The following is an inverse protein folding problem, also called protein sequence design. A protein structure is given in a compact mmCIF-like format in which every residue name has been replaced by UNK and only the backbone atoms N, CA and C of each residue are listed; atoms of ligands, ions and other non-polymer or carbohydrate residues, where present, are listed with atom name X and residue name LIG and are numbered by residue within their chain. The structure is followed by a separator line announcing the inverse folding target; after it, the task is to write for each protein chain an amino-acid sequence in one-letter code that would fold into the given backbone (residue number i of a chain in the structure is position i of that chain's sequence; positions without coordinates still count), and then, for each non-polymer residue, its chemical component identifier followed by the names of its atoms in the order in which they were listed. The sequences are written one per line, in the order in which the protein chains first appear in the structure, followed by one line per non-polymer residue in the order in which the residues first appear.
data_IF_200645681760
#
_entry.id   IF_200645681760
#
_cell.length_a   1.000
_cell.length_b   1.000
_cell.length_c   1.000
_cell.angle_alpha   90.00
_cell.angle_beta   90.00
_cell.angle_gamma   90.00
#
_symmetry.space_group_name_H-M   'P 1'
#
loop_
_entity.id
_entity.type
_entity.pdbx_description
1 polymer ?
#
# COMPACT_ATOMS: atom_id res chain seq x y z
N UNK A 1 -22.93 -6.41 -12.95
CA UNK A 1 -21.90 -6.29 -12.57
C UNK A 1 -21.37 -7.92 -12.44
N UNK A 2 -20.15 -8.14 -13.36
CA UNK A 2 -20.30 -9.92 -13.76
C UNK A 2 -19.15 -10.02 -12.49
N UNK A 3 -19.72 -10.80 -11.85
CA UNK A 3 -19.12 -12.00 -10.55
C UNK A 3 -18.27 -13.17 -11.35
N UNK A 4 -17.28 -12.99 -11.65
CA UNK A 4 -16.22 -13.93 -11.78
C UNK A 4 -16.64 -15.31 -10.26
N UNK A 5 -16.78 -16.34 -10.93
CA UNK A 5 -16.91 -17.17 -9.07
C UNK A 5 -15.27 -17.71 -9.03
N UNK A 6 -14.67 -17.84 -8.15
CA UNK A 6 -13.32 -18.47 -8.30
C UNK A 6 -13.48 -19.38 -7.67
N UNK A 7 -12.71 -20.02 -7.88
CA UNK A 7 -12.59 -21.84 -7.40
C UNK A 7 -12.23 -21.05 -5.82
N UNK A 8 -12.76 -22.06 -4.72
CA UNK A 8 -13.21 -21.70 -3.57
C UNK A 8 -11.95 -21.58 -2.34
N UNK A 9 -10.41 -22.15 -3.15
CA UNK A 9 -9.49 -22.53 -2.47
C UNK A 9 -8.43 -21.42 -2.74
N UNK A 10 -8.55 -20.65 -3.47
CA UNK A 10 -7.29 -20.10 -3.73
C UNK A 10 -7.63 -18.36 -3.29
N UNK A 11 -7.11 -18.11 -2.04
CA UNK A 11 -6.66 -16.74 -1.41
C UNK A 11 -6.27 -15.76 -2.38
N UNK A 12 -6.11 -14.83 -2.77
CA UNK A 12 -5.76 -13.92 -3.63
C UNK A 12 -4.40 -13.02 -3.21
N UNK A 13 -3.85 -13.49 -1.53
CA UNK A 13 -3.10 -12.86 -1.58
C UNK A 13 -2.32 -13.65 -1.10
N UNK A 14 -2.64 -14.60 -1.03
CA UNK A 14 -1.54 -16.32 -0.63
C UNK A 14 -1.95 -17.22 -1.48
N UNK A 15 -0.75 -18.08 -1.36
CA UNK A 15 -0.88 -18.87 -2.43
C UNK A 15 -1.33 -20.57 -2.50
N UNK A 16 -1.73 -21.24 -3.00
CA UNK A 16 -2.25 -22.61 -1.94
C UNK A 16 -1.81 -24.12 -3.25
N UNK A 17 -0.61 -24.67 -2.70
CA UNK A 17 0.08 -24.58 -1.66
C UNK A 17 0.65 -23.29 -1.01
N UNK A 18 1.21 -22.59 0.17
CA UNK A 18 2.05 -22.03 0.07
C UNK A 18 3.49 -22.11 -0.19
N UNK A 19 3.94 -20.70 -0.60
CA UNK A 19 5.22 -20.55 -1.40
C UNK A 19 6.32 -19.61 -0.77
N UNK A 20 7.55 -19.77 -1.08
CA UNK A 20 8.14 -18.97 -0.45
C UNK A 20 8.39 -17.53 -0.55
N UNK A 21 7.20 -16.65 -1.68
CA UNK A 21 6.51 -15.67 -2.13
C UNK A 21 5.79 -14.84 -0.77
N UNK A 22 4.88 -15.88 -0.53
CA UNK A 22 4.23 -15.75 0.70
C UNK A 22 4.53 -15.10 2.19
N UNK A 23 5.80 -16.01 2.31
CA UNK A 23 6.44 -15.52 3.43
C UNK A 23 7.34 -13.91 3.38
N UNK A 24 7.64 -14.16 2.07
CA UNK A 24 8.64 -12.68 1.59
C UNK A 24 7.70 -11.61 1.86
N UNK A 25 6.10 -11.99 1.34
CA UNK A 25 5.03 -10.79 1.24
C UNK A 25 4.89 -10.54 3.11
N UNK A 26 4.76 -11.25 3.79
CA UNK A 26 4.65 -11.42 4.90
C UNK A 26 5.81 -10.47 6.05
N UNK A 27 7.01 -10.75 6.07
CA UNK A 27 8.03 -10.24 6.47
C UNK A 27 7.86 -8.61 5.72
N UNK A 28 7.98 -8.76 4.59
CA UNK A 28 8.23 -7.50 4.04
C UNK A 28 6.91 -6.24 4.55
N UNK A 29 5.46 -6.92 4.96
CA UNK A 29 4.59 -6.20 5.10
C UNK A 29 4.83 -5.61 6.43
N UNK A 30 5.11 -6.99 7.76
CA UNK A 30 4.94 -7.11 8.84
C UNK A 30 5.95 -5.81 8.96
N UNK A 31 7.67 -5.90 8.19
CA UNK A 31 8.36 -4.88 8.78
C UNK A 31 8.28 -3.19 8.09
N UNK A 32 7.58 -3.25 6.91
CA UNK A 32 6.92 -1.85 6.69
C UNK A 32 6.08 -1.14 8.05
N UNK A 33 4.80 -2.10 8.21
CA UNK A 33 3.84 -1.60 9.32
C UNK A 33 4.75 -1.05 10.41
N UNK A 34 5.69 -2.12 11.24
CA UNK A 34 6.71 -1.57 12.09
C UNK A 34 7.53 -0.79 12.20
N UNK A 35 8.40 -0.16 11.01
CA UNK A 35 8.55 0.87 11.00
C UNK A 35 8.18 1.87 10.82
N UNK A 36 7.06 2.13 10.30
CA UNK A 36 6.02 3.07 9.81
C UNK A 36 5.57 3.34 11.37
N UNK A 37 5.01 2.55 12.65
CA UNK A 37 4.95 2.59 13.59
C UNK A 37 5.90 3.23 14.57
N UNK A 38 7.41 2.65 14.68
CA UNK A 38 8.41 3.78 15.26
C UNK A 38 8.62 4.72 14.48
N UNK A 39 8.32 5.27 13.31
CA UNK A 39 8.39 6.52 13.03
C UNK A 39 7.41 7.26 12.95
N UNK A 40 5.95 7.18 13.43
CA UNK A 40 5.33 7.76 14.12
C UNK A 40 5.18 7.99 16.09
N UNK A 41 5.67 7.39 16.38
CA UNK A 41 5.80 7.30 17.51
C UNK A 41 7.40 8.03 17.75
N UNK A 42 8.38 8.06 16.57
CA UNK A 42 9.41 9.19 17.01
C UNK A 42 8.90 10.59 16.42
N UNK A 43 8.26 10.66 15.62
CA UNK A 43 7.48 11.62 15.14
C UNK A 43 6.97 12.45 16.59
N UNK A 44 5.64 12.06 17.02
CA UNK A 44 5.25 12.18 18.00
C UNK A 44 5.77 12.38 19.43
N UNK A 45 6.95 11.76 19.25
CA UNK A 45 8.18 11.96 20.72
C UNK A 45 8.87 13.76 20.60
N UNK A 46 9.44 13.85 19.38
CA UNK A 46 10.47 14.76 19.33
C UNK A 46 9.95 16.10 18.29
N UNK A 47 8.64 15.86 17.79
CA UNK A 47 8.15 17.52 17.49
C UNK A 47 7.27 17.86 18.77
N UNK A 48 7.04 19.16 18.96
CA UNK A 48 6.70 20.15 19.69
C UNK A 48 5.76 20.39 18.89
N UNK A 49 4.32 19.69 19.38
CA UNK A 49 3.10 19.81 19.14
C UNK A 49 2.27 19.91 20.29
N UNK A 50 1.05 20.18 20.21
CA UNK A 50 0.03 20.49 21.25
C UNK A 50 -0.33 18.80 21.73
N UNK A 51 -0.22 18.72 22.96
CA UNK A 51 -1.27 18.08 23.51
C UNK A 51 -2.12 17.36 22.76
N UNK A 52 -3.24 18.22 22.52
CA UNK A 52 -4.43 17.71 21.59
C UNK A 52 -4.10 17.36 20.57
N UNK A 53 -3.04 17.77 19.52
CA UNK A 53 -2.89 17.35 18.62
C UNK A 53 -2.25 16.29 18.47
N UNK A 54 -1.50 15.61 19.36
CA UNK A 54 -1.06 14.39 19.88
C UNK A 54 -1.96 13.38 20.08
N UNK A 55 -3.12 13.81 20.83
CA UNK A 55 -4.04 12.70 20.74
C UNK A 55 -4.98 12.88 19.86
N UNK A 56 -5.09 13.66 19.27
CA UNK A 56 -6.00 13.72 17.90
C UNK A 56 -5.35 12.48 16.95
N UNK A 57 -3.79 12.81 16.40
CA UNK A 57 -3.09 11.68 15.82
C UNK A 57 -3.31 10.62 16.17
N UNK A 58 -3.01 10.49 17.69
CA UNK A 58 -3.48 8.59 17.76
C UNK A 58 -4.73 8.82 18.04
N UNK A 59 -6.02 9.74 18.14
CA UNK A 59 -7.21 8.57 18.41
C UNK A 59 -7.21 8.67 16.76
N UNK A 60 -7.12 9.20 15.57
CA UNK A 60 -7.16 8.85 13.97
C UNK A 60 -6.48 7.38 13.92
N UNK A 61 -4.97 7.13 14.08
CA UNK A 61 -3.90 6.25 14.30
C UNK A 61 -5.07 4.65 14.61
N UNK A 62 -5.95 5.15 15.79
CA UNK A 62 -6.36 3.47 16.55
C UNK A 62 -7.78 3.55 15.61
N UNK A 63 -8.37 4.61 15.06
CA UNK A 63 -9.23 4.09 14.66
C UNK A 63 -9.31 3.64 13.16
N UNK A 64 -8.00 3.91 12.35
CA UNK A 64 -7.39 3.08 11.69
C UNK A 64 -6.84 1.74 11.66
N UNK A 65 -5.97 1.58 12.61
CA UNK A 65 -5.89 0.43 13.09
C UNK A 65 -7.41 -0.87 13.07
N UNK A 66 -8.10 -0.12 13.83
CA UNK A 66 -9.23 -0.85 14.30
C UNK A 66 -10.07 -1.54 12.89
N UNK A 67 -10.05 -0.24 11.97
CA UNK A 67 -11.12 -0.89 10.82
C UNK A 67 -10.00 -1.79 9.97
N UNK A 68 -8.50 -1.63 9.68
CA UNK A 68 -7.97 -2.60 8.87
C UNK A 68 -7.58 -3.69 9.73
N UNK A 69 -7.55 -4.30 11.45
CA UNK A 69 -7.24 -5.03 11.59
C UNK A 69 -8.91 -6.04 12.00
N UNK A 70 -9.60 -5.65 12.24
CA UNK A 70 -10.71 -6.07 12.43
C UNK A 70 -11.31 -7.18 11.45
N UNK A 71 -11.24 -6.68 10.35
CA UNK A 71 -11.85 -7.68 8.99
C UNK A 71 -10.54 -9.05 8.80
N UNK A 72 -9.22 -8.67 9.27
CA UNK A 72 -8.16 -9.58 9.49
C UNK A 72 -8.37 -10.10 10.12
N UNK A 73 -9.03 -10.11 11.63
CA UNK A 73 -9.02 -10.82 13.09
C UNK A 73 -9.92 -11.28 12.46
N UNK A 74 -11.35 -11.16 11.90
CA UNK A 74 -12.55 -11.73 11.62
C UNK A 74 -12.61 -12.80 10.21
N UNK A 75 -11.74 -12.69 9.42
CA UNK A 75 -10.73 -13.83 8.34
C UNK A 75 -10.65 -15.02 9.60
N UNK A 76 -9.45 -14.61 9.91
CA UNK A 76 -8.65 -15.17 10.38
C UNK A 76 -9.49 -16.41 11.97
N UNK A 77 -10.66 -16.20 12.59
CA UNK A 77 -11.25 -16.44 12.90
C UNK A 77 -12.38 -17.29 12.31
N UNK A 78 -13.03 -16.67 11.38
CA UNK A 78 -14.23 -17.59 10.55
C UNK A 78 -14.34 -18.65 10.49
N UNK A 79 -13.32 -19.66 10.57
CA UNK A 79 -13.26 -21.13 10.66
C UNK A 79 -13.57 -21.21 11.76
N UNK A 80 -13.83 -20.52 12.96
CA UNK A 80 -13.75 -21.10 14.25
C UNK A 80 -15.78 -21.02 14.15
N UNK A 81 -15.77 -20.27 13.38
CA UNK A 81 -17.65 -20.23 13.29
C UNK A 81 -18.12 -20.98 12.26
N UNK A 82 -17.12 -21.39 10.99
CA UNK A 82 -17.71 -22.36 9.79
C UNK A 82 -16.60 -23.06 9.60
N UNK A 83 -16.18 -24.66 10.20
CA UNK A 83 -15.47 -25.48 10.10
C UNK A 83 -15.35 -26.01 8.75
N UNK A 84 -14.08 -25.94 7.99
CA UNK A 84 -14.42 -27.13 6.98
C UNK A 84 -14.81 -28.28 6.71
N UNK A 85 -14.96 -29.06 7.78
CA UNK A 85 -15.31 -30.30 8.03
C UNK A 85 -17.32 -30.14 7.76
N UNK A 86 -17.64 -29.15 7.99
CA UNK A 86 -19.21 -28.77 7.85
C UNK A 86 -19.57 -27.45 7.41
N UNK A 87 -19.92 -28.13 5.75
CA UNK A 87 -20.02 -27.05 4.53
C UNK A 87 -20.82 -26.17 4.48
N UNK A 88 -22.10 -26.19 5.19
CA UNK A 88 -23.65 -25.66 5.03
C UNK A 88 -23.19 -24.26 5.37
N UNK A 89 -21.84 -23.01 5.76
CA UNK A 89 -22.39 -22.06 5.73
C UNK A 89 -22.71 -21.35 4.63
N UNK A 90 -23.79 -20.64 4.81
CA UNK A 90 -24.65 -19.59 3.45
C UNK A 90 -23.31 -18.76 2.85
N UNK A 91 -23.55 -18.73 2.17
CA UNK A 91 -22.75 -17.57 0.94
C UNK A 91 -22.60 -16.37 1.91
N UNK A 92 -23.83 -15.87 2.48
CA UNK A 92 -23.52 -14.53 3.24
C UNK A 92 -22.82 -14.62 4.38
N UNK A 93 -22.54 -15.55 5.09
CA UNK A 93 -21.60 -15.64 6.11
C UNK A 93 -20.34 -14.88 6.10
N UNK A 94 -19.69 -14.88 4.43
CA UNK A 94 -18.36 -14.62 4.06
C UNK A 94 -18.83 -13.16 3.56
N UNK A 95 -19.83 -12.67 3.36
CA UNK A 95 -20.37 -11.12 2.86
C UNK A 95 -19.73 -9.84 3.82
N UNK A 96 -19.73 -10.26 5.14
CA UNK A 96 -18.67 -9.17 5.90
C UNK A 96 -17.82 -9.16 5.43
N UNK A 97 -16.51 -10.50 5.36
CA UNK A 97 -15.59 -10.18 4.70
C UNK A 97 -15.27 -9.25 3.15
N UNK A 98 -16.45 -9.56 2.12
CA UNK A 98 -16.32 -8.81 0.75
C UNK A 98 -17.22 -7.47 0.92
N UNK A 99 -17.50 -6.90 1.87
CA UNK A 99 -18.35 -6.20 2.16
C UNK A 99 -17.07 -5.33 2.84
N UNK A 100 -15.84 -5.60 3.75
CA UNK A 100 -14.52 -4.88 4.45
C UNK A 100 -13.80 -4.42 3.13
N UNK A 101 -13.38 -5.83 2.35
CA UNK A 101 -12.58 -5.52 1.13
C UNK A 101 -13.37 -4.33 -0.10
N UNK A 102 -14.83 -4.21 -0.29
CA UNK A 102 -15.15 -3.27 -1.02
C UNK A 102 -15.13 -2.00 -0.36
N UNK A 103 -15.17 -1.86 0.77
CA UNK A 103 -15.17 -0.73 1.46
C UNK A 103 -13.35 -0.20 1.47
N UNK A 104 -12.45 -1.46 1.82
CA UNK A 104 -11.39 -0.80 2.00
C UNK A 104 -11.05 -0.10 0.23
N UNK A 105 -11.43 -0.75 -0.97
CA UNK A 105 -10.90 -0.52 -2.33
C UNK A 105 -11.30 0.58 -2.29
N UNK A 106 -12.36 0.68 -1.99
CA UNK A 106 -13.43 1.44 -2.72
C UNK A 106 -13.23 3.33 -2.06
N UNK A 107 -12.70 2.97 -0.52
CA UNK A 107 -12.98 4.35 0.64
C UNK A 107 -11.74 4.40 1.02
N UNK A 108 -11.35 3.34 1.86
CA UNK A 108 -9.97 3.63 2.79
C UNK A 108 -8.87 3.80 2.01
N UNK A 109 -8.85 3.48 0.39
CA UNK A 109 -7.23 3.21 -0.57
C UNK A 109 -7.32 4.36 -0.89
N UNK A 110 -8.31 5.18 -1.11
CA UNK A 110 -8.47 6.38 -1.85
C UNK A 110 -8.35 7.84 -1.12
N UNK A 111 -9.05 7.73 0.13
CA UNK A 111 -9.26 9.20 1.38
C UNK A 111 -7.75 8.51 2.00
N UNK A 112 -7.32 7.21 2.20
CA UNK A 112 -6.10 7.28 3.58
C UNK A 112 -4.85 7.33 2.67
N UNK A 113 -4.74 6.99 1.51
CA UNK A 113 -3.23 6.20 1.19
C UNK A 113 -3.21 7.17 -0.21
N UNK A 114 -4.23 6.69 -1.31
CA UNK A 114 -3.80 7.72 -2.61
C UNK A 114 -3.85 9.38 -2.43
N UNK A 115 -4.66 9.63 -2.12
CA UNK A 115 -5.44 11.58 -1.51
C UNK A 115 -3.74 11.95 -0.50
N UNK A 116 -3.60 11.39 0.39
CA UNK A 116 -2.86 11.97 1.06
C UNK A 116 -1.48 11.86 0.79
N UNK A 117 -1.13 10.40 -0.52
CA UNK A 117 0.11 10.44 -1.24
C UNK A 117 0.24 11.67 -2.14
N UNK A 118 -0.45 12.17 -2.86
CA UNK A 118 -0.30 13.29 -4.17
C UNK A 118 -0.16 14.12 -3.55
N UNK A 119 -1.05 14.67 -1.87
CA UNK A 119 -0.95 16.08 -1.23
C UNK A 119 0.44 16.03 -0.65
N UNK A 120 1.10 14.74 -0.26
CA UNK A 120 2.70 14.92 0.16
C UNK A 120 3.41 14.65 -0.37
N UNK A 121 3.59 14.28 -1.88
CA UNK A 121 4.75 14.97 -2.60
C UNK A 121 4.23 16.51 -3.39
N UNK A 122 3.05 16.90 -3.89
CA UNK A 122 3.01 18.65 -3.84
C UNK A 122 3.61 19.45 -2.83
N UNK A 123 3.25 18.85 -1.20
CA UNK A 123 4.04 19.93 0.24
C UNK A 123 5.68 19.59 -0.08
N UNK A 124 6.33 18.31 -0.31
CA UNK A 124 7.24 18.10 -0.23
C UNK A 124 8.12 18.89 -1.39
N UNK A 125 7.50 19.27 -2.85
CA UNK A 125 8.27 19.62 -3.99
C UNK A 125 7.62 21.06 -3.80
N UNK A 126 7.20 21.84 -3.32
CA UNK A 126 7.09 23.25 -2.41
C UNK A 126 7.89 23.52 -1.36
N UNK A 127 8.49 22.59 -0.73
CA UNK A 127 9.38 23.01 0.45
C UNK A 127 10.90 22.79 -0.02
N UNK A 128 11.58 23.55 1.00
CA UNK A 128 13.19 24.12 0.33
C UNK A 128 13.76 22.67 -0.06
N UNK A 129 13.86 22.36 -1.57
CA UNK A 129 14.89 21.34 -1.86
C UNK A 129 15.87 20.90 -1.40
N UNK A 130 16.64 21.63 -0.97
CA UNK A 130 18.24 21.54 -0.16
C UNK A 130 17.84 21.10 1.25
N UNK A 131 16.64 21.15 1.86
CA UNK A 131 16.36 20.43 3.01
C UNK A 131 16.29 19.02 2.87
N UNK A 132 16.16 18.42 1.73
CA UNK A 132 15.66 17.07 1.48
C UNK A 132 17.39 16.41 1.22
N UNK A 133 17.19 15.15 1.94
CA UNK A 133 18.27 13.89 1.84
C UNK A 133 18.53 13.66 0.29
N UNK A 134 19.58 13.62 -0.60
CA UNK A 134 19.40 12.98 -2.19
C UNK A 134 19.44 11.88 -1.90
N UNK A 135 20.49 11.24 -0.84
CA UNK A 135 20.89 10.14 -0.55
C UNK A 135 19.26 9.39 0.01
N UNK A 136 18.44 9.72 0.49
CA UNK A 136 17.09 9.39 1.06
C UNK A 136 16.79 9.60 -0.21
N UNK A 137 16.11 10.66 -0.92
CA UNK A 137 15.39 10.51 -1.88
C UNK A 137 15.82 9.32 -2.99
N UNK A 138 17.01 9.43 -3.55
CA UNK A 138 17.64 7.69 -4.59
C UNK A 138 17.07 6.47 -3.82
N UNK A 139 17.33 6.29 -2.28
CA UNK A 139 17.21 4.96 -1.52
C UNK A 139 15.56 4.58 -1.58
N UNK A 140 14.51 5.94 -1.47
CA UNK A 140 13.70 5.63 -1.61
C UNK A 140 12.95 5.66 -2.81
N UNK A 141 13.30 6.19 -4.16
CA UNK A 141 13.11 6.14 -5.52
C UNK A 141 13.07 4.44 -5.72
N UNK A 142 14.62 4.22 -5.29
CA UNK A 142 14.63 3.15 -6.41
C UNK A 142 14.12 1.61 -5.11
N UNK A 143 13.63 2.10 -3.77
CA UNK A 143 12.90 0.87 -3.02
C UNK A 143 11.90 0.77 -3.48
N UNK A 144 10.84 1.93 -3.94
CA UNK A 144 9.56 2.06 -4.75
C UNK A 144 9.60 1.31 -5.95
N UNK A 145 10.18 1.40 -6.87
CA UNK A 145 10.35 0.81 -8.04
C UNK A 145 10.35 -0.69 -8.09
N UNK A 146 11.28 -1.13 -6.66
CA UNK A 146 11.89 -2.34 -7.07
C UNK A 146 10.55 -3.28 -6.28
N UNK A 147 9.67 -2.53 -5.61
CA UNK A 147 8.61 -2.67 -4.41
C UNK A 147 7.35 -3.18 -5.79
N UNK A 148 7.30 -1.73 -6.70
CA UNK A 148 6.46 -2.35 -7.42
C UNK A 148 6.20 -3.54 -8.25
N UNK A 149 7.59 -3.35 -8.95
CA UNK A 149 7.25 -4.29 -9.76
C UNK A 149 7.46 -5.80 -9.11
N UNK A 150 7.75 -6.14 -7.75
CA UNK A 150 8.19 -7.33 -7.44
C UNK A 150 6.76 -7.76 -6.58
N UNK A 151 6.09 -6.63 -6.20
CA UNK A 151 5.03 -7.51 -6.19
C UNK A 151 3.93 -7.84 -7.05
N UNK A 152 3.28 -7.79 -8.26
CA UNK A 152 2.89 -8.20 -9.41
C UNK A 152 3.44 -9.82 -9.62
N UNK A 153 4.07 -10.16 -9.74
CA UNK A 153 4.87 -11.66 -9.08
C UNK A 153 4.47 -12.32 -7.79
N UNK A 154 4.18 -11.45 -7.16
CA UNK A 154 4.05 -11.91 -5.98
C UNK A 154 2.38 -12.84 -4.60
N UNK A 155 1.47 -11.91 -6.16
CA UNK A 155 0.12 -12.40 -5.91
C UNK A 155 -0.12 -13.29 -6.45
N UNK A 156 -1.34 -14.36 -5.51
CA UNK A 156 -1.87 -14.88 -6.22
C UNK A 156 -2.73 -14.25 -7.26
N UNK A 157 -3.00 -14.16 -8.28
CA UNK A 157 -4.07 -13.87 -9.52
C UNK A 157 -4.35 -14.98 -10.74
N UNK A 158 -5.29 -15.34 -10.64
CA UNK A 158 -5.80 -16.54 -11.83
C UNK A 158 -5.78 -15.53 -12.91
N UNK A 159 -4.54 -15.66 -13.43
CA UNK A 159 -4.76 -14.45 -14.72
C UNK A 159 -5.53 -15.13 -15.76
N UNK A 160 -5.39 -16.90 -15.68
CA UNK A 160 -5.91 -18.25 -16.62
C UNK A 160 -7.19 -18.04 -16.79
N UNK A 161 -7.87 -17.71 -16.03
CA UNK A 161 -9.42 -17.22 -15.84
C UNK A 161 -10.12 -15.82 -16.32
N UNK A 162 -8.79 -15.05 -16.44
CA UNK A 162 -9.21 -13.48 -16.55
C UNK A 162 -9.40 -13.42 -18.07
N UNK A 163 -7.66 -14.07 -18.41
CA UNK A 163 -7.26 -14.20 -20.30
C UNK A 163 -8.36 -14.78 -20.90
N UNK A 164 -8.78 -16.15 -20.53
CA UNK A 164 -9.17 -17.14 -21.41
C UNK A 164 -10.76 -17.03 -21.49
N UNK A 165 -11.14 -16.26 -20.40
CA UNK A 165 -12.92 -15.44 -20.52
C UNK A 165 -13.07 -14.42 -21.58
N UNK A 166 -12.39 -14.22 -22.54
CA UNK A 166 -12.68 -13.12 -23.61
C UNK A 166 -12.87 -11.96 -23.06
N UNK A 167 -12.39 -11.50 -21.88
CA UNK A 167 -12.78 -10.48 -21.14
C UNK A 167 -12.43 -8.87 -21.76
N UNK A 168 -12.68 -7.75 -21.79
CA UNK A 168 -12.09 -6.46 -22.06
C UNK A 168 -10.89 -6.52 -21.41
N UNK A 169 -9.64 -6.16 -21.41
CA UNK A 169 -8.51 -5.99 -20.53
C UNK A 169 -8.70 -4.95 -19.86
N UNK A 170 -9.54 -3.73 -19.85
CA UNK A 170 -10.16 -2.48 -18.61
C UNK A 170 -10.72 -3.37 -17.66
N UNK A 171 -11.36 -4.18 -17.53
CA UNK A 171 -12.43 -4.91 -16.72
C UNK A 171 -11.45 -6.30 -15.70
N UNK A 172 -10.21 -6.61 -16.34
CA UNK A 172 -9.22 -7.40 -16.44
C UNK A 172 -8.07 -6.65 -15.31
N UNK A 173 -7.57 -5.02 -15.88
CA UNK A 173 -7.05 -4.38 -15.00
C UNK A 173 -7.62 -3.83 -13.96
N UNK A 174 -8.91 -3.60 -14.22
CA UNK A 174 -9.36 -2.73 -13.17
C UNK A 174 -10.12 -3.78 -11.80
N UNK A 175 -10.26 -5.22 -12.11
CA UNK A 175 -10.24 -6.40 -11.06
C UNK A 175 -9.11 -6.55 -10.38
N UNK A 176 -7.95 -6.86 -11.08
CA UNK A 176 -6.90 -7.00 -10.61
C UNK A 176 -6.48 -5.81 -9.38
N UNK A 177 -6.03 -4.47 -10.11
CA UNK A 177 -5.94 -3.19 -9.04
C UNK A 177 -6.86 -3.35 -7.54
N UNK A 178 -8.27 -3.44 -7.93
CA UNK A 178 -9.07 -3.72 -6.77
C UNK A 178 -9.07 -4.66 -5.65
N UNK A 179 -8.49 -5.95 -6.42
CA UNK A 179 -8.09 -7.12 -5.45
C UNK A 179 -6.88 -6.81 -5.25
N UNK A 180 -5.72 -7.02 -5.56
CA UNK A 180 -4.76 -6.75 -4.90
C UNK A 180 -3.37 -5.70 -5.78
N UNK A 181 -4.03 -5.36 -6.83
CA UNK A 181 -2.82 -4.21 -7.77
C UNK A 181 -2.30 -3.05 -7.27
N UNK A 182 -3.57 -2.51 -6.14
CA UNK A 182 -3.71 -1.20 -5.34
C UNK A 182 -2.23 -1.09 -5.09
N UNK A 183 -1.63 -2.21 -4.25
CA UNK A 183 -0.20 -1.77 -3.74
C UNK A 183 1.10 -1.78 -4.61
N UNK A 184 0.96 -2.50 -5.67
CA UNK A 184 2.02 -2.19 -6.64
C UNK A 184 1.88 -0.55 -7.19
N UNK A 185 0.57 -0.06 -7.61
CA UNK A 185 0.63 1.32 -8.16
C UNK A 185 0.33 2.04 -6.73
N UNK A 186 0.25 1.78 -5.59
CA UNK A 186 0.68 2.91 -5.04
C UNK A 186 2.19 3.05 -4.76
N UNK A 187 2.80 1.80 -4.40
CA UNK A 187 4.26 1.93 -5.04
C UNK A 187 5.10 2.64 -5.93
N UNK A 188 4.29 2.43 -6.93
CA UNK A 188 5.03 3.34 -8.26
C UNK A 188 4.75 4.60 -8.30
N UNK A 189 3.44 5.08 -7.75
CA UNK A 189 3.25 6.57 -7.60
C UNK A 189 3.76 7.46 -6.61
N UNK A 190 4.44 6.47 -5.41
CA UNK A 190 5.19 6.87 -4.29
C UNK A 190 7.02 6.83 -5.52
N UNK A 191 7.23 6.07 -6.40
CA UNK A 191 8.68 6.04 -7.08
C UNK A 191 8.32 7.13 -7.77
N UNK A 192 7.50 7.71 -8.32
CA UNK A 192 6.97 8.53 -9.46
C UNK A 192 7.17 9.68 -8.28
N UNK A 193 6.62 9.98 -7.44
CA UNK A 193 6.65 11.20 -6.32
C UNK A 193 8.20 11.42 -6.37
N UNK A 194 8.90 10.71 -5.48
CA UNK A 194 10.36 10.87 -5.34
C UNK A 194 11.25 11.23 -6.60
N UNK A 195 11.07 10.23 -7.42
CA UNK A 195 12.23 10.55 -8.67
C UNK A 195 11.30 11.81 -8.90
N UNK A 196 10.55 12.42 -8.95
CA UNK A 196 10.48 13.75 -9.23
C UNK A 196 10.81 14.82 -8.39
N UNK A 197 11.30 15.00 -7.37
CA UNK A 197 11.36 15.42 -6.24
C UNK A 197 13.18 15.33 -6.45
N UNK A 198 13.76 13.98 -6.68
CA UNK A 198 15.16 13.85 -7.02
C UNK A 198 15.59 14.35 -7.98
N UNK A 199 14.95 14.70 -9.27
CA UNK A 199 15.25 15.09 -10.64
C UNK A 199 15.55 17.12 -10.38
N UNK A 200 14.41 17.41 -9.57
CA UNK A 200 14.28 18.78 -8.91
C UNK A 200 15.84 19.21 -8.32
N UNK A 201 15.76 18.40 -7.58
CA UNK A 201 16.83 18.53 -6.52
C UNK A 201 18.48 18.37 -7.29
N UNK A 202 18.45 17.39 -8.06
CA UNK A 202 19.55 17.75 -8.92
C UNK A 202 19.70 19.17 -9.89
N UNK A 203 18.49 19.06 -10.25
CA UNK A 203 18.73 20.28 -11.09
C UNK A 203 19.12 21.81 -10.52
N UNK A 204 18.43 21.82 -9.20
CA UNK A 204 18.98 22.83 -7.95
C UNK A 204 20.75 23.08 -8.15
N UNK A 205 21.38 21.89 -7.79
CA UNK A 205 22.65 21.78 -7.45
C UNK A 205 23.29 21.97 -8.35
N UNK A 206 22.67 21.80 -9.79
CA UNK A 206 23.73 22.02 -10.92
C UNK A 206 23.63 23.63 -11.07
N UNK A 207 22.41 24.28 -10.87
CA UNK A 207 22.69 25.56 -11.54
C UNK A 207 23.59 26.43 -10.04
N UNK A 208 23.24 25.87 -9.32
CA UNK A 208 23.68 26.48 -7.78
C UNK A 208 25.35 26.67 -8.15
N UNK A 209 26.07 24.72 -8.31
CA UNK A 209 27.05 24.85 -8.76
C UNK A 209 28.00 25.73 -9.69
N UNK A 210 26.85 26.29 -10.56
CA UNK A 210 27.54 27.28 -12.03
C UNK A 210 27.60 28.28 -11.35
N UNK A 211 26.77 28.78 -10.60
CA UNK A 211 26.53 30.03 -9.75
C UNK A 211 27.99 30.29 -8.39
N UNK A 212 28.51 29.18 -8.27
CA UNK A 212 30.04 29.64 -7.18
C UNK A 212 31.24 29.54 -8.32
N UNK A 213 31.46 31.20 -8.46
CA UNK A 213 32.59 31.65 -9.13
C UNK A 213 33.55 30.67 -8.69
N UNK A 214 34.42 30.08 -9.74
CA UNK A 214 35.91 29.58 -9.39
C UNK A 214 37.02 30.73 -8.85
N UNK A 215 36.85 30.81 -7.75
CA UNK A 215 37.66 31.38 -6.61
C UNK A 215 38.54 30.52 -6.21
N UNK A 216 39.68 30.23 -7.06
CA UNK A 216 41.20 29.83 -6.98
C UNK A 216 42.29 30.79 -7.64
#
# INVERSE_FOLDING_TARGET
IYTINLPVETGYWTHHPRNALDWINLFQVSGVWALFNILLGLNLYHKPTSRLRKTLVVAIYIGFLIISLVPVIADAVSDIFCPPDRPNCPEHERDAIALFQGLHAVILLPVFTTIPIIIGIFKQARSTLQTQSLTGLKLQTTAFILSALFWVPRVSVPWDLYLDGGHPIIIIVNAWYHMVGFVAVDDAVFAGGQGVLLWLSLRQNMEEGEREPLLA
#
